data_IF_254815258680
#
_entry.id   IF_254815258680
#
_cell.length_a   1.000
_cell.length_b   1.000
_cell.length_c   1.000
_cell.angle_alpha   90.00
_cell.angle_beta   90.00
_cell.angle_gamma   90.00
#
_symmetry.space_group_name_H-M   'P 1'
#
loop_
_entity.id
_entity.type
_entity.pdbx_description
1 polymer ?
#
# COMPACT_ATOMS: atom_id res chain seq x y z
N UNK A 1 10.75 -92.26 -25.78
CA UNK A 1 10.15 -91.08 -25.79
C UNK A 1 8.85 -90.83 -25.95
N UNK A 2 7.79 -90.03 -25.25
CA UNK A 2 8.43 -88.96 -25.41
C UNK A 2 8.61 -87.96 -23.97
N UNK A 3 9.17 -86.29 -24.31
CA UNK A 3 9.48 -85.70 -23.17
C UNK A 3 8.65 -84.97 -23.04
N UNK A 4 7.77 -85.22 -22.27
CA UNK A 4 6.64 -83.72 -21.60
C UNK A 4 7.13 -82.87 -21.73
N UNK A 5 6.48 -81.87 -22.10
CA UNK A 5 6.89 -80.56 -22.60
C UNK A 5 6.25 -79.89 -21.10
N UNK A 6 6.53 -79.24 -20.33
CA UNK A 6 6.40 -78.76 -19.31
C UNK A 6 5.47 -77.32 -19.57
N UNK A 7 6.05 -77.13 -20.58
CA UNK A 7 5.17 -75.42 -20.82
C UNK A 7 3.86 -75.23 -21.62
N UNK A 8 3.02 -76.53 -21.05
CA UNK A 8 1.65 -76.86 -21.36
C UNK A 8 1.13 -76.26 -20.54
N UNK A 9 1.74 -76.27 -19.32
CA UNK A 9 0.97 -75.74 -17.89
C UNK A 9 1.45 -74.27 -17.76
N UNK A 10 1.66 -73.44 -18.73
CA UNK A 10 1.73 -71.81 -18.39
C UNK A 10 0.60 -71.28 -18.63
N UNK A 11 -0.24 -71.27 -17.55
CA UNK A 11 -1.69 -70.38 -17.23
C UNK A 11 -0.98 -69.25 -17.61
N UNK A 12 -1.98 -68.55 -18.69
CA UNK A 12 -2.19 -67.35 -19.50
C UNK A 12 -1.71 -66.20 -18.14
N UNK A 13 -0.92 -65.28 -18.34
CA UNK A 13 -0.97 -64.04 -17.33
C UNK A 13 -1.51 -62.97 -17.75
N UNK A 14 -3.06 -63.29 -16.80
CA UNK A 14 -4.05 -61.78 -16.93
C UNK A 14 -3.73 -60.90 -16.08
N UNK A 15 -2.93 -59.76 -17.27
CA UNK A 15 -2.27 -58.77 -16.58
C UNK A 15 -3.70 -57.88 -16.01
N UNK A 16 -3.82 -57.31 -14.88
CA UNK A 16 -4.44 -56.38 -13.99
C UNK A 16 -5.04 -55.55 -14.80
N UNK A 17 -6.00 -55.28 -15.12
CA UNK A 17 -6.92 -54.31 -16.41
C UNK A 17 -6.17 -52.95 -15.90
N UNK A 18 -5.67 -51.74 -16.85
CA UNK A 18 -5.06 -50.71 -16.43
C UNK A 18 -6.23 -50.03 -14.89
N UNK A 19 -5.19 -49.83 -13.92
CA UNK A 19 -5.88 -48.97 -12.85
C UNK A 19 -6.02 -47.35 -13.38
N UNK A 20 -7.34 -47.52 -13.43
CA UNK A 20 -8.52 -46.48 -13.69
C UNK A 20 -8.35 -45.00 -12.46
N UNK A 21 -6.61 -44.15 -13.40
CA UNK A 21 -6.37 -43.48 -12.51
C UNK A 21 -7.39 -42.07 -12.46
N UNK A 22 -8.86 -42.39 -11.88
CA UNK A 22 -9.58 -41.74 -11.62
C UNK A 22 -10.17 -42.18 -9.61
N UNK A 23 -10.91 -41.10 -9.17
CA UNK A 23 -10.50 -39.80 -9.62
C UNK A 23 -9.63 -39.58 -8.54
N UNK A 24 -8.85 -37.81 -8.18
CA UNK A 24 -8.47 -37.88 -6.94
C UNK A 24 -9.07 -38.05 -6.03
N UNK A 25 -8.90 -38.71 -4.82
CA UNK A 25 -9.50 -39.03 -3.71
C UNK A 25 -10.23 -37.83 -3.15
N UNK A 26 -10.90 -37.49 -2.90
CA UNK A 26 -11.63 -36.44 -2.36
C UNK A 26 -11.04 -35.28 -1.39
N UNK A 27 -9.94 -35.67 -0.76
CA UNK A 27 -9.14 -34.86 0.09
C UNK A 27 -8.48 -33.90 -0.28
N UNK A 28 -8.17 -34.52 -1.61
CA UNK A 28 -7.46 -33.40 -2.55
C UNK A 28 -7.96 -31.63 -3.26
N UNK A 29 -9.42 -32.32 -2.98
CA UNK A 29 -9.96 -31.10 -3.59
C UNK A 29 -9.67 -30.08 -1.45
N UNK A 30 -9.71 -30.61 -0.84
CA UNK A 30 -9.39 -30.11 0.62
C UNK A 30 -8.05 -29.79 0.64
N UNK A 31 -7.22 -30.35 0.31
CA UNK A 31 -6.28 -29.48 0.04
C UNK A 31 -5.73 -28.64 -0.98
N UNK A 32 -6.41 -28.13 -2.08
CA UNK A 32 -6.56 -27.28 -3.17
C UNK A 32 -7.12 -25.90 -2.23
N UNK A 33 -8.48 -25.96 -1.66
CA UNK A 33 -9.01 -24.97 -0.95
C UNK A 33 -8.26 -24.83 0.73
N UNK A 34 -7.58 -25.87 0.80
CA UNK A 34 -6.03 -24.60 1.96
C UNK A 34 -5.52 -24.23 1.44
N UNK A 35 -5.00 -24.56 -0.16
CA UNK A 35 -3.79 -23.73 -0.24
C UNK A 35 -4.31 -22.51 -1.24
N UNK A 36 -5.61 -22.45 -1.57
CA UNK A 36 -5.92 -21.21 -1.79
C UNK A 36 -6.43 -20.25 -0.82
N UNK A 37 -7.45 -20.75 0.40
CA UNK A 37 -7.18 -19.79 1.48
C UNK A 37 -6.10 -19.57 1.76
N UNK A 38 -4.75 -19.94 2.35
CA UNK A 38 -3.39 -19.53 2.58
C UNK A 38 -2.57 -18.88 1.48
N UNK A 39 -3.36 -18.69 -0.05
CA UNK A 39 -2.21 -17.90 -0.79
C UNK A 39 -3.30 -16.61 -0.68
N UNK A 40 -4.95 -16.87 -0.71
CA UNK A 40 -5.59 -15.34 -0.23
C UNK A 40 -5.02 -14.50 0.96
N UNK A 41 -4.92 -15.67 2.14
CA UNK A 41 -4.28 -14.85 3.13
C UNK A 41 -3.05 -14.25 2.98
N UNK A 42 -2.08 -15.11 2.72
CA UNK A 42 -0.66 -14.16 2.84
C UNK A 42 -0.92 -13.35 1.50
N UNK A 43 -1.37 -13.40 0.56
CA UNK A 43 -1.74 -12.59 -0.59
C UNK A 43 -2.23 -10.58 -0.11
N UNK A 44 -3.90 -11.17 0.57
CA UNK A 44 -4.00 -9.87 1.27
C UNK A 44 -2.68 -9.58 2.46
N UNK A 45 -2.32 -10.07 3.01
CA UNK A 45 -1.03 -9.38 4.09
C UNK A 45 0.04 -9.30 3.02
N UNK A 46 0.53 -9.62 2.50
CA UNK A 46 1.85 -8.65 1.61
C UNK A 46 1.57 -7.79 1.04
N UNK A 47 0.12 -7.96 -0.02
CA UNK A 47 -0.63 -6.53 -0.36
C UNK A 47 -0.69 -5.36 0.93
N UNK A 48 -1.10 -5.86 1.85
CA UNK A 48 -1.22 -4.63 2.78
C UNK A 48 0.20 -4.28 3.17
N UNK A 49 1.06 -5.58 3.24
CA UNK A 49 2.51 -4.85 3.50
C UNK A 49 3.50 -3.98 2.25
N UNK A 50 3.03 -4.20 1.19
CA UNK A 50 3.73 -3.50 -0.16
C UNK A 50 2.84 -2.21 0.03
N UNK A 51 1.75 -2.27 0.16
CA UNK A 51 0.53 -1.22 0.43
C UNK A 51 1.23 0.29 1.32
N UNK A 52 2.26 -0.11 2.37
CA UNK A 52 2.87 0.33 3.45
C UNK A 52 4.05 1.36 2.71
N UNK A 53 4.84 0.40 1.67
CA UNK A 53 5.62 1.34 1.41
C UNK A 53 5.76 2.01 0.01
N UNK A 54 4.63 2.19 -1.00
CA UNK A 54 4.54 2.06 -2.58
C UNK A 54 4.16 4.08 -1.79
N UNK A 55 2.75 4.23 -1.19
CA UNK A 55 2.54 5.76 -0.75
C UNK A 55 3.96 6.79 -0.51
N UNK A 56 4.81 6.40 0.53
CA UNK A 56 6.24 7.38 0.51
C UNK A 56 6.74 7.51 -1.00
N UNK A 57 7.15 6.79 -1.38
CA UNK A 57 8.39 6.71 -3.05
C UNK A 57 6.83 7.83 -3.78
N UNK A 58 5.29 7.54 -3.85
CA UNK A 58 4.75 8.37 -4.77
C UNK A 58 4.39 9.61 -4.37
N UNK A 59 3.97 9.81 -2.70
CA UNK A 59 4.05 11.25 -2.30
C UNK A 59 5.43 11.99 -2.49
N UNK A 60 6.62 11.35 -2.26
CA UNK A 60 8.01 12.26 -2.26
C UNK A 60 7.68 11.97 -3.91
N UNK A 61 7.63 11.44 -5.04
CA UNK A 61 7.67 11.94 -6.40
C UNK A 61 6.72 13.08 -6.76
N UNK A 62 5.30 13.19 -6.01
CA UNK A 62 4.75 14.07 -6.31
C UNK A 62 5.19 15.24 -5.61
N UNK A 63 5.75 15.31 -4.30
CA UNK A 63 6.20 16.99 -3.90
C UNK A 63 7.16 17.39 -4.61
N UNK A 64 8.32 16.40 -5.11
CA UNK A 64 9.00 17.14 -6.59
C UNK A 64 8.54 17.36 -7.58
N UNK A 65 7.97 16.59 -8.03
CA UNK A 65 7.14 17.01 -9.29
C UNK A 65 6.47 18.75 -9.07
N UNK A 66 5.66 19.25 -8.04
CA UNK A 66 5.04 20.15 -7.87
C UNK A 66 5.97 20.93 -7.36
N UNK A 67 7.31 20.92 -6.98
CA UNK A 67 8.41 21.77 -6.86
C UNK A 67 8.93 21.98 -7.98
N UNK A 68 8.87 21.42 -9.10
CA UNK A 68 9.26 21.56 -10.59
C UNK A 68 8.16 22.57 -11.20
N UNK A 69 7.38 21.78 -11.17
CA UNK A 69 5.64 22.99 -11.56
C UNK A 69 5.64 24.26 -10.73
N UNK A 70 6.27 24.40 -9.49
CA UNK A 70 5.87 25.78 -9.25
C UNK A 70 7.10 26.65 -9.53
N UNK A 71 8.04 26.59 -9.54
CA UNK A 71 9.32 26.96 -10.41
C UNK A 71 9.15 27.26 -11.63
N UNK A 72 8.24 26.85 -12.45
CA UNK A 72 7.99 26.54 -14.05
C UNK A 72 6.79 28.07 -13.93
N UNK A 73 5.67 27.41 -13.37
CA UNK A 73 4.53 28.75 -13.53
C UNK A 73 3.68 29.29 -12.74
N UNK A 74 5.18 29.27 -11.71
CA UNK A 74 4.57 30.61 -10.39
C UNK A 74 3.29 30.06 -10.32
N UNK A 75 2.13 29.18 -10.13
CA UNK A 75 0.97 29.45 -8.95
C UNK A 75 1.17 28.34 -8.08
N UNK A 76 1.11 29.69 -7.29
CA UNK A 76 1.30 29.63 -5.80
C UNK A 76 0.03 28.45 -5.43
N UNK A 77 -1.06 28.73 -5.96
CA UNK A 77 -2.35 28.38 -5.32
C UNK A 77 -2.65 26.84 -5.71
N UNK A 78 -2.63 26.51 -7.05
CA UNK A 78 -2.32 25.19 -7.24
C UNK A 78 -1.56 24.34 -6.32
N UNK A 79 -0.15 25.14 -6.64
CA UNK A 79 0.36 24.15 -5.36
C UNK A 79 0.20 23.95 -4.17
N UNK A 80 -0.25 24.79 -3.19
CA UNK A 80 -0.59 24.52 -2.13
C UNK A 80 -1.72 23.89 -2.23
N UNK A 81 -2.88 23.70 -2.92
CA UNK A 81 -4.26 23.08 -2.77
C UNK A 81 -3.26 21.39 -3.08
N UNK A 82 -2.57 21.24 -3.61
CA UNK A 82 -2.14 19.94 -3.69
C UNK A 82 -1.21 19.48 -3.09
N UNK A 83 -0.52 20.50 -2.51
CA UNK A 83 0.29 20.50 -1.42
C UNK A 83 -0.67 19.61 0.18
N UNK A 84 -1.77 20.61 -0.02
CA UNK A 84 -2.81 20.16 1.21
C UNK A 84 -3.46 18.96 1.12
N UNK A 85 -3.65 18.76 -0.06
CA UNK A 85 -4.70 16.97 -1.04
C UNK A 85 -3.48 15.67 -0.84
N UNK A 86 -1.77 16.44 -0.47
CA UNK A 86 -1.15 15.38 -0.66
C UNK A 86 -0.93 14.90 1.01
N UNK A 87 -0.57 15.81 2.27
CA UNK A 87 -0.77 15.78 3.33
C UNK A 87 -2.11 14.81 3.70
N UNK A 88 -3.15 15.24 3.36
CA UNK A 88 -4.31 14.47 3.63
C UNK A 88 -4.68 13.16 3.25
N UNK A 89 -3.97 12.88 2.17
CA UNK A 89 -4.02 11.82 1.69
C UNK A 89 -3.01 10.82 2.49
N UNK A 90 -1.88 11.32 2.55
CA UNK A 90 -0.98 10.80 3.77
C UNK A 90 -1.29 10.17 4.66
N UNK A 91 -1.98 11.58 5.52
CA UNK A 91 -2.98 11.10 6.84
C UNK A 91 -3.38 10.37 6.98
N UNK A 92 -4.54 10.16 6.09
CA UNK A 92 -5.50 8.77 5.98
C UNK A 92 -4.74 7.86 5.56
N UNK A 93 -3.91 7.77 4.70
CA UNK A 93 -2.93 6.45 4.32
C UNK A 93 -2.21 5.71 5.24
N UNK A 94 -1.53 6.29 6.44
CA UNK A 94 -0.76 5.98 7.62
C UNK A 94 -1.52 5.96 8.77
N UNK A 95 -2.50 6.89 8.83
CA UNK A 95 -3.57 6.99 9.78
C UNK A 95 -4.99 6.64 9.66
N UNK A 96 -5.07 5.41 9.46
CA UNK A 96 -6.16 5.26 8.67
C UNK A 96 -7.53 4.57 10.08
N UNK A 97 -6.91 4.60 11.37
CA UNK A 97 -7.55 4.05 12.06
C UNK A 97 -7.91 5.37 13.04
N UNK A 98 -7.68 6.48 12.68
CA UNK A 98 -7.43 7.82 13.93
C UNK A 98 -8.70 8.62 13.26
N UNK A 99 -9.42 8.23 12.58
CA UNK A 99 -10.39 9.56 12.42
C UNK A 99 -10.26 10.90 11.88
N UNK A 100 -9.12 10.67 11.18
CA UNK A 100 -8.26 11.61 10.30
C UNK A 100 -9.50 12.35 9.09
N UNK A 101 -10.41 11.98 8.70
CA UNK A 101 -11.12 12.68 7.72
C UNK A 101 -12.17 13.51 8.17
N UNK A 102 -12.26 13.75 9.83
CA UNK A 102 -12.76 14.39 10.75
C UNK A 102 -12.26 15.88 11.16
N UNK A 103 -10.68 15.59 10.89
CA UNK A 103 -10.51 16.66 11.35
C UNK A 103 -10.12 18.12 10.73
N UNK A 104 -10.57 19.09 10.74
CA UNK A 104 -10.54 20.58 10.15
C UNK A 104 -9.74 21.59 11.01
N UNK A 105 -9.56 22.47 10.18
CA UNK A 105 -8.58 24.15 10.67
C UNK A 105 -7.81 23.70 11.72
N UNK A 106 -7.70 24.28 12.64
CA UNK A 106 -6.96 24.24 13.92
C UNK A 106 -6.49 22.27 14.40
N UNK A 107 -7.45 21.40 14.48
CA UNK A 107 -7.66 20.55 14.99
C UNK A 107 -6.62 19.45 13.91
N UNK A 108 -6.39 19.66 12.94
CA UNK A 108 -5.81 19.27 11.69
C UNK A 108 -4.33 19.58 11.99
N UNK A 109 -4.06 21.06 11.99
CA UNK A 109 -2.79 22.03 12.35
C UNK A 109 -2.17 21.00 13.44
N UNK A 110 -2.67 20.37 14.51
CA UNK A 110 -2.34 19.83 15.91
C UNK A 110 -1.90 18.59 15.71
N UNK A 111 -2.73 17.88 14.52
CA UNK A 111 -2.59 16.77 14.38
C UNK A 111 -1.68 16.50 13.51
N UNK A 112 -1.12 17.71 12.75
CA UNK A 112 0.08 17.22 11.84
C UNK A 112 1.01 17.53 12.74
N UNK A 113 1.41 18.50 13.39
CA UNK A 113 2.28 18.41 14.84
C UNK A 113 2.50 17.66 15.81
N UNK A 114 1.34 16.79 16.19
CA UNK A 114 1.55 15.49 16.74
C UNK A 114 2.28 14.52 16.30
N UNK A 115 1.98 14.37 14.81
CA UNK A 115 2.43 13.01 13.92
C UNK A 115 3.90 13.80 13.18
N UNK A 116 3.92 15.54 13.24
CA UNK A 116 5.61 15.36 12.78
C UNK A 116 6.61 15.56 13.53
N UNK A 117 5.78 15.72 14.78
CA UNK A 117 7.04 15.87 16.08
C UNK A 117 7.56 17.53 15.45
N UNK A 118 6.62 18.30 15.43
CA UNK A 118 6.45 19.82 14.89
C UNK A 118 5.73 20.37 15.67
N UNK A 119 5.89 21.73 15.38
CA UNK A 119 5.61 22.87 16.09
C UNK A 119 4.88 23.97 14.88
N UNK A 120 5.68 23.67 13.51
CA UNK A 120 6.10 24.69 12.60
C UNK A 120 4.29 24.36 11.70
N UNK A 121 3.40 23.50 12.05
CA UNK A 121 1.82 23.28 11.67
C UNK A 121 1.10 24.59 11.68
N UNK A 122 1.11 24.33 13.81
CA UNK A 122 0.64 25.55 14.40
C UNK A 122 1.18 27.17 14.40
N UNK A 123 2.34 26.77 14.66
CA UNK A 123 3.32 27.83 15.58
C UNK A 123 3.75 29.02 13.67
N UNK A 124 3.91 28.37 12.89
CA UNK A 124 4.64 28.26 11.68
C UNK A 124 4.01 28.19 10.23
N UNK A 125 4.70 28.40 9.27
CA UNK A 125 4.56 28.57 7.95
C UNK A 125 3.18 27.49 7.84
N UNK A 126 2.87 26.42 8.04
CA UNK A 126 2.41 25.70 8.05
C UNK A 126 0.95 25.91 8.75
N UNK A 127 0.38 27.00 9.50
CA UNK A 127 -1.04 27.55 9.38
C UNK A 127 -1.91 27.73 8.14
N UNK A 128 -1.12 27.58 7.61
CA UNK A 128 -1.92 28.19 5.84
C UNK A 128 -2.88 26.72 5.53
N UNK A 129 -2.28 25.70 5.87
CA UNK A 129 -3.33 24.32 5.57
C UNK A 129 -4.64 23.99 6.53
N UNK A 130 -4.70 25.07 7.29
CA UNK A 130 -5.70 25.09 8.65
C UNK A 130 -7.14 25.18 7.84
N UNK A 131 -7.66 26.96 8.33
CA UNK A 131 -8.73 27.60 7.79
C UNK A 131 -8.11 28.81 6.82
N UNK A 132 -6.90 29.33 6.63
CA UNK A 132 -6.81 30.07 6.05
C UNK A 132 -6.31 29.70 4.32
N UNK A 133 -6.35 28.51 3.58
CA UNK A 133 -5.99 27.84 2.63
C UNK A 133 -6.53 28.85 1.00
N UNK A 134 -7.45 30.17 1.68
CA UNK A 134 -7.95 30.70 0.51
C UNK A 134 -7.80 32.31 0.50
N UNK A 135 -7.29 32.32 1.75
CA UNK A 135 -8.04 33.74 2.41
C UNK A 135 -6.93 34.58 2.24
N UNK A 136 -5.30 34.45 2.10
CA UNK A 136 -4.30 35.44 2.04
C UNK A 136 -3.84 35.36 0.58
N UNK A 137 -3.79 35.72 -0.97
CA UNK A 137 -2.84 36.11 -1.45
C UNK A 137 -1.33 36.31 -0.93
N UNK A 138 -0.08 35.46 -0.76
CA UNK A 138 0.70 35.77 -0.38
C UNK A 138 1.43 35.41 -1.23
N UNK A 139 2.14 35.98 -1.76
CA UNK A 139 4.05 35.71 -2.66
C UNK A 139 4.62 35.10 -1.59
N UNK A 140 4.51 35.03 -0.43
CA UNK A 140 5.84 34.81 0.65
C UNK A 140 5.28 32.96 0.96
N UNK A 141 6.43 32.61 -0.02
CA UNK A 141 7.08 31.62 0.47
C UNK A 141 6.69 29.99 0.72
N UNK A 142 5.68 30.06 -0.86
CA UNK A 142 5.50 27.85 -0.85
C UNK A 142 7.11 27.58 -0.83
N UNK A 143 7.85 28.11 -1.31
CA UNK A 143 9.06 27.47 -1.22
C UNK A 143 9.54 26.69 -0.14
N UNK A 144 9.70 27.76 1.28
CA UNK A 144 9.44 27.11 2.59
C UNK A 144 8.21 26.03 2.96
N UNK A 145 7.52 25.94 2.22
CA UNK A 145 6.32 24.94 2.76
C UNK A 145 6.45 23.42 2.32
N UNK A 146 7.39 23.71 0.93
CA UNK A 146 7.62 22.28 0.74
C UNK A 146 8.71 21.70 1.66
N UNK A 147 9.81 21.82 2.10
CA UNK A 147 10.75 21.43 3.12
C UNK A 147 10.19 20.92 4.36
N UNK A 148 9.06 21.82 4.91
CA UNK A 148 8.34 21.20 5.98
C UNK A 148 7.52 20.41 5.49
N UNK A 149 6.44 20.31 4.45
CA UNK A 149 5.60 18.95 4.23
C UNK A 149 7.03 17.77 3.84
N UNK A 150 8.06 17.93 3.35
CA UNK A 150 8.66 16.60 2.92
C UNK A 150 9.14 16.02 4.37
N UNK A 151 9.51 16.97 5.45
CA UNK A 151 10.42 16.80 6.86
C UNK A 151 8.90 15.85 7.16
N UNK A 152 7.63 16.55 7.35
CA UNK A 152 6.51 16.00 8.05
C UNK A 152 6.54 14.32 7.49
N UNK A 153 6.95 14.52 6.19
CA UNK A 153 6.20 12.53 5.10
C UNK A 153 7.77 12.15 5.75
N UNK A 154 8.19 12.32 6.10
CA UNK A 154 9.70 11.48 6.11
C UNK A 154 9.40 10.65 7.69
N UNK A 155 9.32 11.91 8.62
CA UNK A 155 8.87 11.66 9.92
C UNK A 155 7.72 10.34 10.38
N UNK A 156 6.39 10.67 9.59
CA UNK A 156 5.61 10.06 9.50
C UNK A 156 5.44 9.10 8.94
N UNK A 157 6.51 8.83 8.14
CA UNK A 157 6.63 7.37 7.54
C UNK A 157 7.06 6.10 8.40
N UNK A 158 8.17 6.73 9.53
CA UNK A 158 9.08 6.10 10.39
C UNK A 158 8.26 5.77 11.83
N UNK A 159 7.21 5.92 11.85
CA UNK A 159 6.05 5.60 13.23
C UNK A 159 5.57 4.50 12.66
N UNK A 160 5.79 3.63 11.87
CA UNK A 160 4.92 2.35 11.04
C UNK A 160 5.56 1.39 10.47
#
# INVERSE_FOLDING_TARGET
MPVENPLINLKDIRLPPPVSFWPPAPGWWISVVLILLIAVFFGRWLWRRFESRKPKMEALRLLKDLQSQHKKTNEGLTTLRNLSQLLRRAALTFYAEENVASLHGTAWLEFLDKTGKTTEFTLGAGQVFGSELYQQKTDLEIAALFPLVNKWLIECSQQH
#
